data_IF_048853317527
#
_entry.id   IF_048853317527
#
_cell.length_a   1.000
_cell.length_b   1.000
_cell.length_c   1.000
_cell.angle_alpha   90.00
_cell.angle_beta   90.00
_cell.angle_gamma   90.00
#
_symmetry.space_group_name_H-M   'P 1'
#
loop_
_entity.id
_entity.type
_entity.pdbx_description
1 polymer ?
#
# COMPACT_ATOMS: atom_id res chain seq x y z
N UNK A 1 3.75 19.82 -12.59
CA UNK A 1 4.67 19.00 -11.39
C UNK A 1 6.23 18.94 -12.62
N UNK A 2 7.02 18.93 -11.62
CA UNK A 2 8.45 18.66 -12.39
C UNK A 2 9.14 17.51 -12.67
N UNK A 3 9.60 17.33 -13.59
CA UNK A 3 10.09 16.19 -13.69
C UNK A 3 10.75 15.30 -12.52
N UNK A 4 11.48 16.36 -11.87
CA UNK A 4 11.84 15.98 -10.33
C UNK A 4 11.06 15.30 -9.51
N UNK A 5 9.31 15.95 -9.12
CA UNK A 5 8.82 15.38 -8.19
C UNK A 5 7.99 13.86 -8.53
N UNK A 6 8.24 13.90 -9.81
CA UNK A 6 7.72 12.58 -10.36
C UNK A 6 8.49 10.91 -10.27
N UNK A 7 9.69 11.46 -10.24
CA UNK A 7 10.69 10.36 -9.89
C UNK A 7 11.04 10.12 -8.35
N UNK A 8 10.64 11.11 -7.69
CA UNK A 8 10.75 10.88 -5.92
C UNK A 8 9.52 10.36 -5.66
N UNK A 9 8.01 10.22 -6.45
CA UNK A 9 7.02 9.64 -5.87
C UNK A 9 7.43 8.28 -6.68
N UNK A 10 7.78 8.23 -7.26
CA UNK A 10 8.69 6.52 -7.92
C UNK A 10 8.63 5.72 -7.10
N UNK A 11 10.23 6.53 -6.46
CA UNK A 11 11.18 5.94 -5.31
C UNK A 11 10.60 5.61 -4.21
N UNK A 12 9.92 6.05 -3.71
CA UNK A 12 9.21 6.27 -2.74
C UNK A 12 7.95 4.91 -2.42
N UNK A 13 7.02 4.91 -3.87
CA UNK A 13 5.85 4.22 -3.92
C UNK A 13 5.91 2.53 -4.79
N UNK A 14 6.88 3.00 -5.49
CA UNK A 14 7.33 1.50 -5.92
C UNK A 14 7.47 0.37 -5.60
N UNK A 15 8.61 0.75 -4.49
CA UNK A 15 8.65 -0.50 -3.22
C UNK A 15 7.26 -1.08 -2.19
N UNK A 16 6.74 0.15 -2.20
CA UNK A 16 6.03 0.22 -1.32
C UNK A 16 4.01 -1.04 -2.29
N UNK A 17 4.12 -0.47 -3.41
CA UNK A 17 2.90 -1.23 -4.86
C UNK A 17 3.33 -2.55 -4.87
N UNK A 18 4.77 -3.11 -4.87
CA UNK A 18 5.17 -4.12 -5.38
C UNK A 18 5.22 -5.10 -4.57
N UNK A 19 5.24 -4.63 -3.49
CA UNK A 19 5.39 -5.71 -1.85
C UNK A 19 4.00 -5.94 -1.60
N UNK A 20 2.79 -4.73 -1.92
CA UNK A 20 1.50 -4.92 -1.60
C UNK A 20 0.78 -6.23 -2.77
N UNK A 21 0.63 -5.88 -4.18
CA UNK A 21 0.71 -6.39 -5.50
C UNK A 21 1.50 -7.66 -4.95
N UNK A 22 2.51 -8.12 -4.62
CA UNK A 22 2.95 -9.54 -4.31
C UNK A 22 2.54 -10.53 -2.73
N UNK A 23 1.46 -9.45 -2.00
CA UNK A 23 0.86 -10.32 -0.98
C UNK A 23 -0.21 -10.84 -1.82
N UNK A 24 -0.76 -10.92 -3.25
CA UNK A 24 -1.99 -11.53 -3.49
C UNK A 24 -1.71 -11.98 -4.54
N UNK A 25 -0.68 -11.81 -5.53
CA UNK A 25 0.11 -12.05 -6.77
C UNK A 25 1.12 -12.80 -6.35
N UNK A 26 0.86 -14.49 -7.11
CA UNK A 26 2.20 -15.13 -7.24
C UNK A 26 3.02 -14.99 -8.33
N UNK A 27 2.50 -14.56 -9.36
CA UNK A 27 3.71 -14.17 -10.53
C UNK A 27 4.22 -12.95 -9.85
N UNK A 28 5.74 -12.66 -9.72
CA UNK A 28 6.51 -11.53 -9.76
C UNK A 28 6.25 -10.65 -11.09
N UNK A 29 6.21 -10.98 -12.19
CA UNK A 29 5.86 -10.19 -13.69
C UNK A 29 4.62 -9.55 -13.41
N UNK A 30 3.26 -10.71 -12.79
CA UNK A 30 2.49 -9.60 -13.03
C UNK A 30 1.96 -8.71 -12.00
N UNK A 31 3.41 -9.29 -10.88
CA UNK A 31 3.03 -8.09 -9.83
C UNK A 31 3.62 -6.67 -10.27
N UNK A 32 4.93 -6.83 -10.79
CA UNK A 32 5.68 -5.64 -11.68
C UNK A 32 4.67 -4.78 -12.53
N UNK A 33 4.46 -5.86 -13.55
CA UNK A 33 3.18 -5.36 -14.80
C UNK A 33 2.05 -4.36 -13.91
N UNK A 34 1.24 -4.70 -12.82
CA UNK A 34 0.43 -3.97 -12.88
C UNK A 34 1.13 -2.43 -12.06
N UNK A 35 2.46 -2.54 -11.02
CA UNK A 35 3.01 -1.82 -10.72
C UNK A 35 3.09 -0.66 -11.37
N UNK A 36 3.86 -0.51 -13.14
CA UNK A 36 3.92 -0.29 -13.99
C UNK A 36 2.59 0.50 -14.68
N UNK A 37 2.09 -0.08 -15.01
CA UNK A 37 0.65 0.39 -15.10
C UNK A 37 0.15 1.18 -14.54
N UNK A 38 0.12 1.19 -13.13
CA UNK A 38 -0.22 2.14 -12.07
C UNK A 38 0.55 3.50 -12.06
N UNK A 39 1.94 3.30 -12.19
CA UNK A 39 3.11 4.44 -12.91
C UNK A 39 2.44 4.72 -14.07
N UNK A 40 2.02 4.36 -15.62
CA UNK A 40 1.80 4.98 -16.40
C UNK A 40 0.61 5.56 -16.38
N UNK A 41 -0.61 5.20 -15.72
CA UNK A 41 -1.29 5.89 -15.13
C UNK A 41 -1.63 7.02 -14.43
N UNK A 42 -0.16 7.05 -13.45
CA UNK A 42 -0.53 8.15 -12.63
C UNK A 42 0.63 9.75 -13.81
N UNK A 43 1.65 9.19 -14.57
CA UNK A 43 1.70 9.77 -15.21
C UNK A 43 1.39 10.46 -16.42
N UNK A 44 0.02 10.01 -16.70
CA UNK A 44 -0.81 10.33 -17.74
C UNK A 44 -1.54 11.58 -16.92
N UNK A 45 -2.01 11.20 -15.61
CA UNK A 45 -2.57 12.26 -14.82
C UNK A 45 -2.29 12.50 -13.76
N UNK A 46 -1.01 12.96 -13.72
CA UNK A 46 -0.13 13.53 -13.29
C UNK A 46 -0.82 14.62 -12.35
N UNK A 47 -1.75 15.56 -13.24
CA UNK A 47 -2.52 17.18 -12.53
C UNK A 47 -2.93 16.29 -11.29
N UNK A 48 -3.74 15.16 -11.14
CA UNK A 48 -4.18 14.49 -10.02
C UNK A 48 -3.77 14.82 -9.00
N UNK A 49 -2.23 14.48 -8.92
CA UNK A 49 -1.83 13.88 -7.73
C UNK A 49 -1.60 15.48 -6.99
N UNK A 50 -1.48 17.22 -7.79
CA UNK A 50 -1.65 18.01 -7.24
C UNK A 50 -2.38 18.25 -6.27
N UNK A 51 -3.80 17.67 -6.05
CA UNK A 51 -5.09 17.96 -6.11
C UNK A 51 -5.39 16.78 -4.77
N UNK A 52 -4.54 15.60 -4.53
CA UNK A 52 -4.78 14.71 -3.56
C UNK A 52 -4.65 15.24 -2.40
N UNK A 53 -5.12 14.97 -1.43
CA UNK A 53 -5.19 15.16 0.05
C UNK A 53 -4.04 13.95 0.26
N UNK A 54 -4.09 12.67 0.53
CA UNK A 54 -3.34 11.61 0.94
C UNK A 54 -3.21 10.90 -0.59
N UNK A 55 -2.02 10.81 -0.96
CA UNK A 55 -1.68 9.99 -1.69
C UNK A 55 -1.24 8.71 -1.95
N UNK A 56 -1.33 8.30 -0.30
CA UNK A 56 -1.37 6.64 0.13
C UNK A 56 -2.26 6.24 -0.07
N UNK A 57 -3.83 6.86 0.54
CA UNK A 57 -4.71 6.34 -0.13
C UNK A 57 -5.63 6.03 -1.09
N UNK A 58 -5.25 6.90 -1.80
CA UNK A 58 -5.60 6.88 -3.39
C UNK A 58 -4.48 5.59 -4.14
N UNK A 59 -3.20 5.73 -3.77
CA UNK A 59 -2.63 4.94 -4.27
C UNK A 59 -2.94 2.89 -3.97
N UNK A 60 -2.48 2.93 -2.74
CA UNK A 60 -3.80 1.70 -1.96
C UNK A 60 -5.03 1.80 -3.13
N UNK A 61 -6.08 2.47 -3.16
CA UNK A 61 -7.27 1.89 -3.92
C UNK A 61 -6.67 1.63 -5.06
N UNK A 62 -6.11 2.24 -5.61
CA UNK A 62 -5.60 2.51 -7.46
C UNK A 62 -4.85 0.90 -7.64
N UNK A 63 -3.88 0.47 -6.07
CA UNK A 63 -3.36 -0.62 -6.71
C UNK A 63 -4.38 -2.11 -6.43
N UNK A 64 -4.99 -1.71 -5.57
CA UNK A 64 -6.36 -3.15 -4.64
C UNK A 64 -7.27 -3.30 -6.01
N UNK A 65 -7.48 -2.01 -6.68
CA UNK A 65 -8.58 -2.19 -7.73
C UNK A 65 -8.01 -2.87 -9.27
N UNK A 66 -6.46 -2.50 -9.38
CA UNK A 66 -5.86 -3.32 -10.27
C UNK A 66 -5.73 -4.92 -10.01
N UNK A 67 -5.74 -5.33 -8.73
CA UNK A 67 -5.34 -6.17 -8.29
C UNK A 67 -6.60 -6.94 -8.49
N UNK A 68 -7.91 -6.66 -8.13
CA UNK A 68 -9.19 -7.05 -8.34
C UNK A 68 -9.19 -7.17 -9.90
N UNK A 69 -9.14 -6.29 -10.53
CA UNK A 69 -9.22 -6.09 -12.24
C UNK A 69 -8.79 -7.61 -13.37
N UNK A 70 -7.28 -7.75 -12.34
CA UNK A 70 -6.70 -8.62 -12.57
C UNK A 70 -7.42 -10.28 -12.28
N UNK A 71 -7.34 -10.65 -11.04
CA UNK A 71 -8.26 -11.72 -10.44
C UNK A 71 -9.68 -11.80 -11.61
N UNK A 72 -10.68 -10.91 -11.76
CA UNK A 72 -11.52 -11.23 -12.34
C UNK A 72 -11.54 -11.53 -13.79
N UNK A 73 -10.20 -10.90 -14.53
CA UNK A 73 -10.06 -10.84 -16.02
C UNK A 73 -9.37 -12.84 -15.74
N UNK A 74 -8.84 -12.97 -14.78
CA UNK A 74 -8.29 -14.24 -14.86
C UNK A 74 -8.63 -15.52 -14.54
N UNK A 75 -10.26 -15.08 -13.53
CA UNK A 75 -10.88 -16.17 -13.29
C UNK A 75 -11.40 -16.58 -15.35
N UNK A 76 -12.00 -15.30 -15.47
CA UNK A 76 -12.79 -15.71 -16.82
C UNK A 76 -11.73 -16.50 -18.27
N UNK A 77 -10.61 -16.29 -18.28
CA UNK A 77 -9.78 -16.90 -18.58
C UNK A 77 -9.45 -17.99 -18.78
N UNK A 78 -9.41 -18.75 -17.36
CA UNK A 78 -9.17 -19.70 -17.00
C UNK A 78 -10.56 -20.59 -16.65
N UNK A 79 -11.62 -20.11 -17.06
CA UNK A 79 -13.02 -20.69 -17.01
C UNK A 79 -13.15 -21.10 -18.49
N UNK A 80 -12.64 -20.54 -19.24
CA UNK A 80 -12.57 -20.51 -20.81
C UNK A 80 -11.54 -21.60 -21.65
N UNK A 81 -10.58 -21.27 -20.70
CA UNK A 81 -9.31 -23.08 -20.74
C UNK A 81 -9.77 -23.46 -20.00
N UNK A 82 -10.50 -24.13 -19.27
CA UNK A 82 -10.72 -25.53 -18.48
C UNK A 82 -9.44 -26.09 -18.04
N UNK A 83 -8.95 -25.21 -17.99
CA UNK A 83 -7.41 -25.75 -17.21
C UNK A 83 -6.87 -25.15 -15.95
N UNK A 84 -7.97 -24.75 -14.57
CA UNK A 84 -7.64 -24.61 -13.17
C UNK A 84 -8.30 -25.87 -12.91
N UNK A 85 -7.27 -26.86 -12.02
CA UNK A 85 -7.61 -27.50 -11.02
C UNK A 85 -8.56 -26.66 -10.01
N UNK A 86 -9.62 -27.63 -9.19
CA UNK A 86 -10.43 -27.18 -8.19
C UNK A 86 -10.00 -26.47 -7.11
N UNK A 87 -7.73 -26.28 -6.85
CA UNK A 87 -7.28 -26.24 -5.94
C UNK A 87 -7.45 -25.06 -6.05
N UNK A 88 -6.66 -24.73 -7.15
CA UNK A 88 -6.06 -23.13 -7.87
C UNK A 88 -7.68 -22.70 -8.06
N UNK A 89 -8.81 -22.78 -8.62
CA UNK A 89 -9.75 -22.07 -8.89
C UNK A 89 -10.24 -22.04 -7.08
N UNK A 90 -10.13 -22.08 -6.55
CA UNK A 90 -10.66 -21.75 -5.03
C UNK A 90 -9.74 -21.16 -4.35
N UNK A 91 -8.24 -21.10 -4.36
CA UNK A 91 -7.22 -20.06 -4.31
C UNK A 91 -7.25 -18.96 -4.59
N UNK A 92 -8.19 -18.45 -5.97
CA UNK A 92 -8.22 -17.76 -6.86
C UNK A 92 -9.20 -16.88 -6.30
N UNK A 93 -10.44 -17.38 -5.79
CA UNK A 93 -11.49 -16.96 -5.32
C UNK A 93 -11.27 -16.44 -4.04
N UNK A 94 -10.55 -17.36 -2.80
CA UNK A 94 -10.14 -16.73 -1.87
C UNK A 94 -9.36 -15.22 -1.53
N UNK A 95 -8.42 -15.37 -2.87
CA UNK A 95 -7.73 -13.93 -2.89
C UNK A 95 -8.53 -13.28 -3.33
N UNK A 96 -9.42 -13.19 -3.95
CA UNK A 96 -10.34 -12.35 -4.72
C UNK A 96 -11.22 -11.73 -3.41
N UNK A 97 -12.23 -12.88 -2.73
CA UNK A 97 -12.59 -12.44 -1.76
C UNK A 97 -12.36 -11.61 -1.02
N UNK A 98 -11.14 -11.91 -0.49
CA UNK A 98 -9.76 -10.90 0.72
C UNK A 98 -10.09 -9.68 0.19
N UNK A 99 -9.64 -9.09 -1.17
CA UNK A 99 -9.45 -8.10 -1.29
C UNK A 99 -10.55 -7.33 -1.53
N UNK A 100 -11.94 -8.09 -2.19
CA UNK A 100 -13.33 -7.53 -2.06
C UNK A 100 -13.95 -7.33 -0.54
N UNK A 101 -13.53 -8.12 0.31
CA UNK A 101 -14.00 -7.86 1.97
C UNK A 101 -13.68 -6.35 2.30
N UNK A 102 -12.50 -6.30 1.51
CA UNK A 102 -11.78 -4.76 2.09
C UNK A 102 -13.19 -3.75 1.78
N UNK A 103 -13.77 -4.26 0.45
CA UNK A 103 -14.55 -3.04 -0.22
C UNK A 103 -16.08 -3.21 0.21
N UNK A 104 -16.40 -4.37 1.21
CA UNK A 104 -17.78 -4.49 1.82
C UNK A 104 -18.58 -3.52 2.58
N UNK A 105 -17.62 -2.46 2.94
CA UNK A 105 -17.80 -1.38 3.74
C UNK A 105 -17.91 -0.55 2.52
N UNK A 106 -17.62 -0.38 1.86
CA UNK A 106 -17.56 0.52 0.40
C UNK A 106 -17.03 2.12 0.87
N UNK A 107 -15.77 1.73 1.56
CA UNK A 107 -15.10 2.57 2.07
C UNK A 107 -14.43 3.42 0.39
N UNK A 108 -14.98 4.42 0.86
CA UNK A 108 -14.12 5.50 -0.36
C UNK A 108 -12.95 6.03 0.48
N UNK A 109 -12.40 7.15 -1.02
CA UNK A 109 -10.50 7.10 -0.16
C UNK A 109 -10.60 8.27 0.65
N UNK A 110 -11.64 8.89 0.90
CA UNK A 110 -11.65 9.66 1.97
C UNK A 110 -11.74 9.07 3.31
N UNK A 111 -12.76 7.69 3.46
CA UNK A 111 -12.59 6.84 4.59
C UNK A 111 -11.53 6.18 4.94
N UNK A 112 -11.05 5.83 3.54
CA UNK A 112 -9.34 4.80 3.92
C UNK A 112 -8.54 6.49 4.25
N UNK A 113 -8.65 7.68 3.90
CA UNK A 113 -7.62 8.48 4.32
C UNK A 113 -7.46 9.03 6.17
N UNK A 114 -9.34 8.72 6.31
CA UNK A 114 -9.11 9.10 7.81
C UNK A 114 -9.08 7.88 8.09
N UNK A 115 -9.01 6.56 8.36
CA UNK A 115 -8.62 5.36 9.02
C UNK A 115 -7.31 5.76 9.42
N UNK A 116 -6.72 6.02 8.50
CA UNK A 116 -5.05 5.84 8.34
C UNK A 116 -4.56 7.22 9.13
N UNK A 117 -5.11 7.94 8.89
CA UNK A 117 -4.95 9.36 9.92
C UNK A 117 -5.29 9.21 11.09
N UNK A 118 -6.13 8.53 11.77
CA UNK A 118 -7.07 8.35 13.26
C UNK A 118 -5.64 7.45 13.23
N UNK A 119 -5.44 5.94 12.71
CA UNK A 119 -4.59 5.02 13.31
C UNK A 119 -3.01 6.10 13.63
N UNK A 120 -2.45 6.20 12.86
CA UNK A 120 -1.30 7.22 12.86
C UNK A 120 -1.53 7.83 14.21
N UNK A 121 -2.86 8.97 14.37
CA UNK A 121 -2.90 9.87 15.58
C UNK A 121 -3.27 8.95 16.89
N UNK A 122 -3.47 7.97 16.65
CA UNK A 122 -3.31 6.67 18.21
C UNK A 122 -1.80 6.72 18.48
N UNK A 123 -0.93 7.01 17.88
CA UNK A 123 0.56 6.63 18.00
C UNK A 123 1.12 7.45 19.19
N UNK A 124 1.56 6.82 19.99
CA UNK A 124 2.21 7.80 20.86
C UNK A 124 3.58 9.05 19.88
N UNK A 125 3.18 9.86 20.58
CA UNK A 125 3.68 11.38 20.07
C UNK A 125 5.19 10.97 19.41
N UNK A 126 5.79 10.64 20.33
CA UNK A 126 7.37 10.04 19.81
C UNK A 126 7.10 8.80 18.67
N UNK A 127 6.54 7.94 18.58
CA UNK A 127 6.53 6.86 17.72
C UNK A 127 6.15 7.59 16.10
N UNK A 128 4.67 8.65 16.43
CA UNK A 128 4.14 9.25 15.37
C UNK A 128 5.38 9.36 14.34
N UNK A 129 5.83 10.31 15.48
CA UNK A 129 6.91 11.57 14.56
C UNK A 129 8.05 10.83 13.80
N UNK A 130 8.75 9.53 14.26
CA UNK A 130 9.69 8.80 13.95
C UNK A 130 8.81 8.17 12.15
N UNK A 131 7.45 7.38 12.65
CA UNK A 131 7.05 7.11 11.72
C UNK A 131 6.85 7.57 10.30
N UNK A 132 6.42 8.91 10.49
CA UNK A 132 5.95 9.91 9.54
C UNK A 132 7.35 10.47 8.73
N UNK A 133 8.24 10.39 9.83
CA UNK A 133 9.86 10.72 8.89
C UNK A 133 10.29 9.47 7.85
N UNK A 134 10.15 8.02 9.06
CA UNK A 134 10.55 6.74 7.65
C UNK A 134 9.73 6.49 6.84
N UNK A 135 8.49 6.57 6.91
CA UNK A 135 7.46 6.16 5.59
C UNK A 135 6.95 6.92 4.89
N UNK A 136 6.47 8.01 5.37
CA UNK A 136 6.06 9.34 4.54
C UNK A 136 6.84 10.30 3.96
N UNK A 137 8.03 10.60 4.67
CA UNK A 137 8.68 11.46 4.10
C UNK A 137 10.59 10.61 3.58
N UNK A 138 10.36 9.35 3.78
CA UNK A 138 11.30 7.78 3.73
C UNK A 138 12.99 8.58 3.47
N UNK A 139 12.75 8.83 4.92
CA UNK A 139 14.27 9.42 6.02
C UNK A 139 14.68 8.24 6.23
N UNK A 140 15.84 7.94 6.15
CA UNK A 140 16.64 6.93 6.64
C UNK A 140 17.14 6.95 7.94
N UNK A 141 16.96 5.88 9.35
CA UNK A 141 17.03 5.65 10.22
C UNK A 141 18.19 6.46 10.66
N UNK A 142 19.29 6.70 10.13
CA UNK A 142 20.40 7.60 10.71
C UNK A 142 20.33 9.19 10.35
N UNK A 143 19.31 9.50 9.64
CA UNK A 143 18.88 10.63 9.34
C UNK A 143 18.22 11.33 10.25
N UNK A 144 17.30 10.38 10.63
CA UNK A 144 16.16 10.29 12.02
C UNK A 144 17.21 10.35 13.28
N UNK A 145 17.96 9.59 13.07
CA UNK A 145 18.31 9.99 14.73
C UNK A 145 19.49 11.32 14.50
N UNK A 146 20.20 11.50 13.68
CA UNK A 146 21.02 12.96 14.25
C UNK A 146 20.17 13.74 14.04
N UNK A 147 18.60 13.93 13.39
CA UNK A 147 18.12 15.05 13.58
C UNK A 147 16.94 15.04 14.54
N UNK A 148 16.63 14.08 15.37
CA UNK A 148 15.74 14.26 16.86
C UNK A 148 17.19 14.03 17.83
N UNK A 149 18.29 13.85 18.21
CA UNK A 149 19.33 13.47 18.83
C UNK A 149 19.33 12.12 19.46
N UNK A 150 18.75 11.39 18.94
CA UNK A 150 18.71 9.62 19.58
C UNK A 150 19.58 8.49 18.81
N UNK A 151 19.78 7.72 19.41
CA UNK A 151 20.41 6.47 18.35
C UNK A 151 19.57 5.68 17.57
N UNK A 152 20.42 5.64 16.70
CA UNK A 152 19.55 4.70 15.42
C UNK A 152 18.81 3.42 16.13
N UNK A 153 19.45 2.84 17.32
CA UNK A 153 18.93 2.16 17.73
C UNK A 153 16.90 2.45 18.03
N UNK A 154 16.96 3.45 18.86
CA UNK A 154 15.87 4.11 19.71
C UNK A 154 15.10 4.46 18.33
N UNK A 155 15.39 5.04 16.80
CA UNK A 155 14.43 5.18 15.76
C UNK A 155 13.71 3.55 15.82
N UNK A 156 14.47 2.66 15.65
CA UNK A 156 14.68 0.95 15.39
C UNK A 156 13.57 1.01 16.35
N UNK A 157 13.64 0.59 17.29
CA UNK A 157 12.74 0.58 18.84
C UNK A 157 11.39 1.47 18.51
N UNK A 158 11.26 2.83 18.29
CA UNK A 158 10.05 3.24 18.16
C UNK A 158 9.52 3.07 17.06
N UNK A 159 10.32 2.39 15.62
CA UNK A 159 9.52 2.22 14.56
C UNK A 159 8.53 0.73 14.87
N UNK A 160 9.28 -0.49 15.44
CA UNK A 160 9.02 -1.47 16.08
C UNK A 160 7.38 -1.13 16.76
N UNK A 161 7.54 -0.39 17.89
CA UNK A 161 6.10 0.06 18.41
C UNK A 161 5.74 0.36 17.48
N UNK A 162 5.55 1.55 16.86
CA UNK A 162 4.83 1.98 15.99
C UNK A 162 4.16 0.73 15.12
N UNK A 163 5.01 -0.01 14.25
CA UNK A 163 4.49 -1.26 13.65
C UNK A 163 3.35 -2.02 14.57
N UNK A 164 3.28 -2.58 15.86
CA UNK A 164 2.63 -3.26 16.33
C UNK A 164 1.34 -2.63 16.41
N UNK A 165 1.36 -1.51 17.23
CA UNK A 165 0.59 -0.59 17.28
C UNK A 165 -0.73 -0.64 16.16
N UNK A 166 -0.59 -0.29 14.90
CA UNK A 166 -1.23 0.05 14.00
C UNK A 166 -1.37 -1.25 13.19
N UNK A 167 -0.33 -2.40 13.27
CA UNK A 167 -1.22 -3.76 13.24
C UNK A 167 -2.43 -4.17 14.03
N UNK A 168 -2.25 -3.76 15.22
CA UNK A 168 -3.92 -3.88 15.80
C UNK A 168 -5.23 -3.04 16.22
N UNK A 169 -4.77 -1.55 15.20
CA UNK A 169 -5.32 -0.43 14.85
C UNK A 169 -6.35 -0.83 13.50
N UNK A 170 -5.22 -1.40 12.72
CA UNK A 170 -6.12 -1.52 11.60
C UNK A 170 -5.75 -3.29 11.27
N UNK A 171 -6.14 -4.06 11.97
CA UNK A 171 -6.39 -5.72 11.77
C UNK A 171 -7.12 -5.46 11.27
N UNK A 172 -8.51 -4.99 11.08
CA UNK A 172 -9.56 -5.00 10.22
C UNK A 172 -9.27 -5.17 8.55
N UNK A 173 -8.56 -3.84 8.54
CA UNK A 173 -7.78 -3.48 7.38
C UNK A 173 -6.74 -3.87 7.28
N UNK A 174 -6.28 -4.94 6.87
CA UNK A 174 -4.84 -5.60 7.04
C UNK A 174 -4.08 -5.39 5.97
N UNK A 175 -4.79 -5.23 4.62
CA UNK A 175 -4.49 -5.08 3.16
C UNK A 175 -3.96 -3.55 3.32
N UNK A 176 -4.48 -2.58 3.76
CA UNK A 176 -3.81 -1.32 4.53
C UNK A 176 -3.05 -1.39 4.83
N UNK A 177 -3.03 -1.88 6.21
CA UNK A 177 -1.63 -1.97 6.94
C UNK A 177 -0.36 -2.52 6.10
N UNK A 178 -0.17 -3.72 5.24
CA UNK A 178 0.69 -3.92 4.37
C UNK A 178 1.10 -3.59 3.33
N UNK A 179 0.11 -2.36 2.75
CA UNK A 179 0.59 -1.22 2.07
C UNK A 179 1.66 0.22 2.64
N UNK A 180 1.05 0.31 4.28
CA UNK A 180 1.81 1.74 4.73
C UNK A 180 3.37 1.29 5.34
N UNK A 181 3.82 -0.45 5.32
CA UNK A 181 5.00 -0.43 6.55
C UNK A 181 6.04 -0.58 5.23
#
# INVERSE_FOLDING_TARGET
MKKDGFSEIYDIYFPKLLRFTRTYLISEDESENIVQEIFIYLWEHRDIIETLQNLNAYLFTLAKNRCIDYFRKEMVREVRKGSLSEIENRELQLKLYSLEAFDNDRLSDADIEEILNNAINRLPERCREIFIMSRLQNLRYKEIAEKLNVSPNTVENQIVIALRKLKEDLKDYFPLFVFII
#
